data_IF_001268105553
#
_entry.id   IF_001268105553
#
_cell.length_a   1.000
_cell.length_b   1.000
_cell.length_c   1.000
_cell.angle_alpha   90.00
_cell.angle_beta   90.00
_cell.angle_gamma   90.00
#
_symmetry.space_group_name_H-M   'P 1'
#
loop_
_entity.id
_entity.type
_entity.pdbx_description
1 polymer ?
#
# COMPACT_ATOMS: atom_id res chain seq x y z
N UNK A 1 5.20 3.94 -35.74
CA UNK A 1 4.48 4.21 -35.34
C UNK A 1 4.65 5.80 -34.55
N UNK A 2 3.79 6.63 -34.68
CA UNK A 2 4.23 8.25 -34.05
C UNK A 2 3.76 8.12 -32.42
N UNK A 3 4.76 8.71 -31.62
CA UNK A 3 3.83 8.17 -30.18
C UNK A 3 3.51 9.67 -29.76
N UNK A 4 2.12 9.24 -29.30
CA UNK A 4 0.81 10.03 -29.14
C UNK A 4 0.91 10.84 -27.50
N UNK A 5 1.53 10.03 -26.86
CA UNK A 5 2.30 11.05 -25.53
C UNK A 5 0.33 10.46 -24.49
N UNK A 6 -0.61 9.73 -25.06
CA UNK A 6 -1.68 9.66 -24.44
C UNK A 6 -1.28 9.12 -22.89
N UNK A 7 -2.36 9.32 -21.99
CA UNK A 7 -2.05 9.11 -20.40
C UNK A 7 -1.47 7.37 -19.97
N UNK A 8 -0.68 7.36 -19.30
CA UNK A 8 -0.03 6.38 -18.76
C UNK A 8 0.69 5.52 -20.10
N UNK A 9 0.55 6.05 -21.64
CA UNK A 9 1.37 4.97 -22.74
C UNK A 9 2.79 5.18 -22.19
N UNK A 10 3.55 4.91 -22.63
CA UNK A 10 5.27 5.04 -22.40
C UNK A 10 5.62 4.26 -23.59
N UNK A 11 6.94 4.47 -23.92
CA UNK A 11 7.89 4.28 -25.18
C UNK A 11 9.12 4.28 -24.37
N UNK A 12 9.78 3.37 -24.92
CA UNK A 12 11.30 2.43 -24.90
C UNK A 12 12.22 2.66 -24.95
N UNK A 13 13.51 3.40 -25.02
CA UNK A 13 14.19 3.53 -26.38
C UNK A 13 16.09 3.23 -25.45
N UNK A 14 15.86 1.85 -25.91
CA UNK A 14 17.33 1.33 -25.44
C UNK A 14 18.47 1.86 -26.06
N UNK A 15 19.66 1.98 -24.76
CA UNK A 15 20.93 2.51 -25.51
C UNK A 15 20.95 4.11 -26.03
N UNK A 16 20.24 5.10 -25.98
CA UNK A 16 19.74 6.20 -26.72
C UNK A 16 21.07 6.90 -27.05
N UNK A 17 21.73 7.51 -28.50
CA UNK A 17 22.72 7.75 -29.23
C UNK A 17 22.86 8.84 -28.08
N UNK A 18 24.25 9.05 -28.01
CA UNK A 18 25.02 10.10 -27.24
C UNK A 18 24.81 10.45 -26.22
N UNK A 19 23.93 9.27 -24.91
CA UNK A 19 23.85 9.31 -23.64
C UNK A 19 24.92 8.24 -23.14
N UNK A 20 25.30 8.13 -21.76
CA UNK A 20 25.46 7.19 -21.72
C UNK A 20 24.26 6.70 -20.63
N UNK A 21 23.20 6.38 -20.55
CA UNK A 21 22.04 5.67 -20.33
C UNK A 21 21.91 4.45 -21.10
N UNK A 22 21.37 3.26 -20.68
CA UNK A 22 20.97 2.08 -20.44
C UNK A 22 19.63 2.20 -21.46
N UNK A 23 18.69 2.89 -20.69
CA UNK A 23 17.34 3.35 -20.96
C UNK A 23 16.87 4.33 -20.80
N UNK A 24 16.35 5.22 -21.70
CA UNK A 24 15.31 5.61 -21.82
C UNK A 24 13.75 5.83 -21.58
N UNK A 25 12.78 5.87 -20.95
CA UNK A 25 11.12 6.19 -20.54
C UNK A 25 10.65 7.32 -20.93
N UNK A 26 10.16 7.42 -21.89
CA UNK A 26 9.34 8.40 -21.93
C UNK A 26 7.35 8.14 -21.74
N UNK A 27 7.22 8.98 -20.36
CA UNK A 27 5.45 8.32 -20.08
C UNK A 27 4.88 9.60 -20.97
N UNK A 28 3.89 9.10 -21.00
CA UNK A 28 2.27 10.13 -21.53
C UNK A 28 1.85 10.66 -20.89
N UNK A 29 1.51 11.66 -20.35
CA UNK A 29 0.17 12.51 -19.41
C UNK A 29 -0.64 13.06 -20.34
N UNK A 30 -1.05 12.88 -21.51
CA UNK A 30 -2.04 13.95 -22.19
C UNK A 30 -3.25 12.78 -21.82
N UNK A 31 -4.26 13.31 -21.42
CA UNK A 31 -5.55 13.26 -21.30
C UNK A 31 -6.65 14.02 -21.82
N UNK A 32 -7.47 13.39 -21.94
CA UNK A 32 -9.11 13.95 -22.81
C UNK A 32 -9.02 15.57 -21.54
N UNK A 33 -9.54 14.37 -20.11
CA UNK A 33 -8.95 15.90 -19.23
C UNK A 33 -7.72 15.98 -18.36
N UNK A 34 -7.75 17.08 -17.59
CA UNK A 34 -6.72 17.40 -16.82
C UNK A 34 -6.18 16.13 -15.90
N UNK A 35 -5.38 15.75 -15.98
CA UNK A 35 -4.60 14.54 -14.52
C UNK A 35 -4.76 15.03 -13.75
N UNK A 36 -5.42 13.97 -12.81
CA UNK A 36 -6.00 14.43 -11.50
C UNK A 36 -4.95 14.08 -10.70
N UNK A 37 -5.03 13.51 -9.49
CA UNK A 37 -4.12 13.39 -8.05
C UNK A 37 -4.09 11.70 -8.56
N UNK A 38 -5.45 11.17 -8.95
CA UNK A 38 -5.43 9.06 -9.26
C UNK A 38 -4.49 9.04 -10.05
N UNK A 39 -4.34 9.56 -11.15
CA UNK A 39 -3.58 9.63 -12.27
C UNK A 39 -1.70 10.23 -12.20
N UNK A 40 -1.71 10.54 -11.36
CA UNK A 40 -0.25 10.97 -11.13
C UNK A 40 0.20 10.07 -10.08
N UNK A 41 -0.38 9.37 -9.19
CA UNK A 41 -0.34 8.15 -8.54
C UNK A 41 0.26 6.99 -9.76
N UNK A 42 -0.76 6.75 -10.79
CA UNK A 42 -0.82 5.74 -11.45
C UNK A 42 0.23 5.88 -12.57
N UNK A 43 0.71 7.18 -12.65
CA UNK A 43 1.90 7.50 -13.37
C UNK A 43 3.40 7.24 -12.62
N UNK A 44 3.19 7.63 -11.31
CA UNK A 44 4.40 7.08 -10.52
C UNK A 44 4.65 5.33 -10.67
N UNK A 45 3.74 4.84 -10.32
CA UNK A 45 3.64 3.79 -10.44
C UNK A 45 3.59 2.94 -12.20
N UNK A 46 3.60 3.71 -12.95
CA UNK A 46 4.14 3.35 -14.03
C UNK A 46 5.20 3.65 -14.76
N UNK A 47 6.47 4.39 -13.94
CA UNK A 47 7.40 4.79 -14.11
C UNK A 47 7.97 3.39 -13.36
N UNK A 48 7.83 3.21 -12.13
CA UNK A 48 8.83 2.01 -11.72
C UNK A 48 8.87 0.91 -12.08
N UNK A 49 7.41 0.69 -12.99
CA UNK A 49 7.11 -0.73 -13.74
C UNK A 49 8.20 -0.59 -14.70
N UNK A 50 8.16 -0.04 -15.38
CA UNK A 50 8.83 0.37 -16.72
C UNK A 50 10.60 0.62 -16.18
N UNK A 51 10.72 0.71 -15.16
CA UNK A 51 12.37 0.79 -14.78
C UNK A 51 12.62 -0.14 -13.40
N UNK A 52 11.96 -1.15 -13.68
CA UNK A 52 12.01 -2.45 -12.93
C UNK A 52 13.66 -2.94 -13.70
N UNK A 53 14.15 -2.78 -12.62
CA UNK A 53 16.00 -3.93 -12.77
C UNK A 53 16.93 -3.04 -12.89
N UNK A 54 16.56 -1.20 -12.73
CA UNK A 54 17.88 -0.72 -13.06
C UNK A 54 18.37 0.12 -11.19
N UNK A 55 19.50 -0.23 -11.76
CA UNK A 55 19.93 0.29 -10.46
C UNK A 55 19.93 1.44 -9.49
N UNK A 56 19.42 2.39 -10.46
CA UNK A 56 19.02 4.17 -10.35
C UNK A 56 18.23 4.87 -11.51
N UNK A 57 16.95 4.95 -11.00
CA UNK A 57 16.29 5.67 -11.83
C UNK A 57 16.07 7.78 -11.89
N UNK A 58 16.38 8.35 -12.86
CA UNK A 58 16.12 9.67 -12.92
C UNK A 58 14.97 10.05 -13.08
N UNK A 59 13.79 10.70 -12.63
CA UNK A 59 12.60 11.13 -13.46
C UNK A 59 12.77 13.32 -13.49
N UNK A 60 12.49 13.39 -14.74
CA UNK A 60 12.76 14.64 -15.18
C UNK A 60 11.32 14.98 -15.22
N UNK A 61 10.72 15.64 -14.20
CA UNK A 61 9.49 16.34 -13.25
C UNK A 61 9.31 17.97 -13.40
N UNK A 62 10.56 18.44 -14.19
CA UNK A 62 10.90 20.15 -14.09
C UNK A 62 9.68 20.93 -14.36
N UNK A 63 8.57 20.50 -14.94
CA UNK A 63 7.06 21.20 -15.64
C UNK A 63 6.30 20.60 -15.03
N UNK A 64 6.21 19.77 -13.62
CA UNK A 64 5.31 19.43 -12.82
C UNK A 64 4.78 19.97 -11.28
N UNK A 65 3.78 20.33 -11.06
CA UNK A 65 3.59 20.85 -10.01
C UNK A 65 3.90 20.03 -8.59
N UNK A 66 3.57 21.06 -7.82
CA UNK A 66 4.37 19.83 -6.38
C UNK A 66 4.03 18.81 -6.07
N UNK A 67 2.41 18.91 -6.11
CA UNK A 67 1.36 17.89 -5.96
C UNK A 67 1.13 16.93 -7.23
N UNK A 68 1.66 16.93 -8.17
CA UNK A 68 2.02 16.37 -9.31
C UNK A 68 3.16 15.09 -8.60
N UNK A 69 4.27 15.58 -8.88
CA UNK A 69 5.89 15.22 -8.33
C UNK A 69 5.23 14.30 -6.56
N UNK A 70 4.59 14.73 -5.87
CA UNK A 70 4.32 14.36 -4.78
C UNK A 70 3.25 12.90 -5.32
N UNK A 71 2.79 13.32 -5.65
CA UNK A 71 1.72 12.06 -6.08
C UNK A 71 2.29 10.74 -6.99
N UNK A 72 3.31 11.29 -8.17
CA UNK A 72 4.33 10.40 -8.61
C UNK A 72 5.34 9.20 -7.66
N UNK A 73 5.58 10.16 -6.99
CA UNK A 73 6.72 9.41 -5.50
C UNK A 73 5.90 8.64 -5.02
N UNK A 74 5.04 9.45 -4.47
CA UNK A 74 3.73 7.86 -3.72
C UNK A 74 3.41 6.97 -4.54
N UNK A 75 2.87 6.79 -5.59
CA UNK A 75 2.46 5.76 -6.78
C UNK A 75 3.96 4.99 -6.75
N UNK A 76 4.71 5.21 -7.11
CA UNK A 76 6.08 4.84 -6.97
C UNK A 76 6.37 3.75 -6.12
N UNK A 77 6.23 4.44 -4.80
CA UNK A 77 6.57 3.57 -3.43
C UNK A 77 5.20 2.94 -3.21
N UNK A 78 4.08 2.46 -3.82
CA UNK A 78 2.98 2.03 -3.92
C UNK A 78 2.90 0.90 -4.50
N UNK A 79 3.95 0.98 -5.33
CA UNK A 79 4.09 0.28 -6.60
C UNK A 79 5.00 -0.82 -6.67
N UNK A 80 6.14 -0.04 -5.24
CA UNK A 80 7.30 -0.85 -4.87
C UNK A 80 7.03 -2.07 -3.78
N UNK A 81 5.50 -1.78 -3.56
CA UNK A 81 5.08 -2.90 -2.44
C UNK A 81 5.14 -4.34 -3.06
N UNK A 82 5.74 -5.23 -2.26
CA UNK A 82 5.93 -6.54 -2.24
C UNK A 82 5.96 -7.53 -0.50
N UNK A 83 5.40 -8.10 -0.70
CA UNK A 83 5.05 -8.92 0.62
C UNK A 83 5.66 -10.68 0.42
N UNK A 84 7.00 -10.53 0.64
CA UNK A 84 8.19 -11.54 0.87
C UNK A 84 8.40 -12.13 2.40
N UNK A 85 7.65 -12.00 3.58
CA UNK A 85 8.03 -11.80 4.45
C UNK A 85 8.20 -13.69 5.35
N UNK A 86 7.48 -14.26 4.37
CA UNK A 86 7.35 -15.52 4.64
C UNK A 86 8.34 -16.52 3.08
N UNK A 87 8.78 -15.60 2.51
CA UNK A 87 9.62 -16.71 1.09
C UNK A 87 10.96 -17.25 1.35
N UNK A 88 11.07 -17.88 1.67
CA UNK A 88 12.72 -18.60 1.43
C UNK A 88 13.77 -17.78 0.47
N UNK A 89 14.46 -17.26 1.19
CA UNK A 89 15.54 -16.60 0.07
C UNK A 89 16.18 -17.89 -0.21
N UNK A 90 16.15 -17.70 -2.09
CA UNK A 90 16.67 -18.64 -2.84
C UNK A 90 18.36 -18.19 -2.24
N UNK A 91 18.33 -19.66 -2.22
CA UNK A 91 20.42 -19.95 -1.49
C UNK A 91 21.31 -19.71 -3.26
N UNK A 92 22.13 -19.02 -2.81
CA UNK A 92 23.15 -18.95 -4.16
C UNK A 92 23.60 -19.78 -4.75
N UNK A 93 23.42 -21.06 -4.00
CA UNK A 93 23.51 -22.30 -4.63
C UNK A 93 22.40 -22.97 -6.11
N UNK A 94 21.18 -22.26 -5.49
CA UNK A 94 20.12 -22.35 -6.31
C UNK A 94 20.07 -21.79 -8.08
N UNK A 95 20.53 -20.86 -7.48
CA UNK A 95 20.67 -20.03 -9.06
C UNK A 95 21.73 -20.23 -9.80
N UNK A 96 21.68 -21.03 -10.37
CA UNK A 96 22.36 -21.00 -11.99
C UNK A 96 22.72 -20.09 -12.68
N UNK A 97 23.53 -19.27 -11.92
CA UNK A 97 23.80 -18.09 -13.15
C UNK A 97 23.08 -16.65 -13.03
N UNK A 98 21.84 -16.26 -12.64
CA UNK A 98 21.00 -15.21 -12.94
C UNK A 98 21.37 -14.74 -11.05
N UNK A 99 21.95 -13.87 -10.80
CA UNK A 99 22.05 -12.64 -9.83
C UNK A 99 20.31 -12.29 -9.72
N UNK A 100 20.02 -11.90 -8.52
CA UNK A 100 18.57 -11.55 -7.74
C UNK A 100 17.92 -10.66 -8.35
N UNK A 101 17.17 -10.95 -9.60
CA UNK A 101 16.65 -9.61 -9.87
C UNK A 101 15.96 -8.57 -8.72
N UNK A 102 16.59 -7.72 -8.70
CA UNK A 102 15.93 -6.57 -8.22
C UNK A 102 14.56 -5.79 -8.44
N UNK A 103 13.52 -6.34 -8.02
CA UNK A 103 12.47 -6.14 -8.45
C UNK A 103 12.15 -4.14 -8.67
N UNK A 104 12.57 -3.64 -8.00
CA UNK A 104 12.39 -1.98 -7.83
C UNK A 104 14.03 -1.35 -8.12
N UNK A 105 14.00 -0.34 -8.34
CA UNK A 105 15.45 0.13 -8.55
C UNK A 105 15.60 0.59 -7.18
N UNK A 106 16.88 1.11 -6.53
CA UNK A 106 17.61 1.00 -5.27
C UNK A 106 17.17 2.70 -5.40
N UNK A 107 17.23 3.43 -5.53
CA UNK A 107 16.88 4.80 -5.76
C UNK A 107 15.98 4.94 -6.98
N UNK A 108 15.07 6.34 -6.72
CA UNK A 108 14.08 7.03 -7.74
C UNK A 108 14.28 8.33 -7.28
N UNK A 109 15.20 9.39 -8.46
CA UNK A 109 15.13 10.79 -7.77
C UNK A 109 14.51 11.61 -9.00
N UNK A 110 13.75 12.56 -8.08
CA UNK A 110 12.79 13.51 -9.12
C UNK A 110 13.56 14.70 -9.27
N UNK A 111 14.02 15.37 -10.52
CA UNK A 111 14.33 16.17 -10.87
C UNK A 111 13.07 17.37 -10.91
N UNK A 112 13.26 18.35 -10.22
CA UNK A 112 11.69 19.07 -9.93
C UNK A 112 12.25 20.59 -10.31
N UNK A 113 11.17 21.56 -10.78
CA UNK A 113 11.21 23.06 -10.78
C UNK A 113 11.19 23.12 -9.28
N UNK A 114 10.96 22.65 -8.56
CA UNK A 114 10.34 23.78 -6.91
C UNK A 114 11.04 22.32 -6.10
N UNK A 115 11.87 22.25 -5.28
CA UNK A 115 12.23 21.08 -4.79
C UNK A 115 11.69 21.30 -3.04
N UNK A 116 11.77 22.39 -2.14
CA UNK A 116 11.14 22.70 -1.14
C UNK A 116 9.20 22.40 -1.26
N UNK A 117 8.96 23.20 -2.20
CA UNK A 117 7.06 22.78 -2.09
C UNK A 117 6.95 21.72 -2.96
N UNK A 118 7.83 20.47 -3.36
CA UNK A 118 7.57 19.09 -3.62
C UNK A 118 7.88 18.51 -2.60
N UNK A 119 9.00 18.43 -2.13
CA UNK A 119 8.87 18.54 -0.77
C UNK A 119 7.89 18.39 0.25
N UNK A 120 7.40 19.09 0.74
CA UNK A 120 6.88 19.63 1.84
C UNK A 120 5.06 18.89 1.13
N UNK A 121 4.93 18.92 -0.46
CA UNK A 121 4.11 18.51 -0.54
C UNK A 121 4.03 16.79 -0.15
N UNK A 122 5.38 15.84 -0.67
CA UNK A 122 5.30 14.62 -0.38
C UNK A 122 5.30 14.32 1.20
N UNK A 123 5.84 15.13 2.01
CA UNK A 123 5.68 14.76 3.16
C UNK A 123 3.91 15.09 3.79
N UNK A 124 3.44 15.54 3.11
CA UNK A 124 1.51 15.04 3.40
C UNK A 124 0.77 13.90 3.20
N UNK A 125 1.58 13.33 2.11
CA UNK A 125 1.15 11.64 1.22
C UNK A 125 1.76 10.70 1.72
N UNK A 126 2.92 10.68 2.40
CA UNK A 126 3.82 10.00 3.07
C UNK A 126 2.93 9.03 4.02
N UNK A 127 2.76 9.81 5.03
CA UNK A 127 1.54 8.87 6.17
C UNK A 127 0.19 8.09 5.32
N UNK A 128 -0.10 8.63 4.33
CA UNK A 128 -1.56 7.86 3.65
C UNK A 128 -1.07 6.82 3.08
N UNK A 129 0.27 6.75 2.83
CA UNK A 129 1.05 5.67 1.56
C UNK A 129 1.59 4.83 3.06
N UNK A 130 2.27 5.37 3.72
CA UNK A 130 2.00 4.29 5.10
C UNK A 130 1.25 3.78 5.62
N UNK A 131 -0.05 4.06 5.72
CA UNK A 131 -1.17 3.66 6.16
C UNK A 131 -1.80 2.61 5.26
N UNK A 132 -1.52 2.80 4.29
CA UNK A 132 -1.90 2.11 3.00
C UNK A 132 -1.04 0.29 2.97
N UNK A 133 0.60 0.67 3.01
CA UNK A 133 0.89 -0.86 3.36
C UNK A 133 0.66 -0.89 4.28
N UNK A 134 0.52 -0.51 5.29
CA UNK A 134 0.07 -1.26 6.66
C UNK A 134 -1.29 -2.18 6.59
N UNK A 135 -1.95 -1.71 5.79
CA UNK A 135 -3.42 -2.43 5.44
C UNK A 135 -3.22 -3.34 4.63
N UNK A 136 -2.15 -3.37 3.47
CA UNK A 136 -1.73 -4.37 2.35
C UNK A 136 -0.85 -5.58 3.48
N UNK A 137 -0.39 -5.35 4.03
CA UNK A 137 0.20 -5.94 5.29
C UNK A 137 -0.40 -6.78 5.84
N UNK A 138 -1.57 -6.32 6.52
CA UNK A 138 -2.66 -6.88 7.33
C UNK A 138 -3.54 -8.04 6.87
N UNK A 139 -3.79 -7.63 5.38
CA UNK A 139 -4.19 -8.16 3.90
C UNK A 139 -3.86 -9.60 3.85
N UNK A 140 -2.22 -9.81 3.59
CA UNK A 140 -1.62 -10.33 2.97
C UNK A 140 -1.15 -11.25 4.34
N UNK A 141 -1.22 -11.14 5.34
CA UNK A 141 -0.89 -11.85 6.39
C UNK A 141 -1.51 -12.79 6.60
N UNK A 142 -0.72 -14.33 6.42
CA UNK A 142 -1.48 -15.27 7.16
C UNK A 142 -2.71 -15.80 7.96
N UNK A 143 -3.58 -16.17 7.80
CA UNK A 143 -4.57 -16.11 9.15
C UNK A 143 -4.30 -16.89 10.49
N UNK A 144 -3.22 -17.92 10.35
CA UNK A 144 -2.75 -18.96 11.22
C UNK A 144 -1.91 -17.67 11.85
N UNK A 145 -1.56 -16.55 11.82
CA UNK A 145 -0.35 -15.33 11.90
C UNK A 145 -1.61 -14.12 12.75
N UNK A 146 -2.01 -13.88 11.93
CA UNK A 146 -3.11 -12.59 12.05
C UNK A 146 -4.00 -13.24 12.69
N UNK A 147 -4.35 -13.73 13.90
CA UNK A 147 -5.51 -13.45 14.78
C UNK A 147 -6.48 -12.90 15.00
N UNK A 148 -7.36 -12.82 15.40
CA UNK A 148 -8.16 -11.65 16.58
C UNK A 148 -6.94 -11.07 17.27
N UNK A 149 -6.88 -11.97 17.95
CA UNK A 149 -5.97 -11.22 19.07
C UNK A 149 -4.80 -10.36 18.84
N UNK A 150 -3.63 -10.93 17.38
CA UNK A 150 -2.80 -10.31 17.21
C UNK A 150 -3.01 -9.33 15.94
N UNK A 151 -4.51 -9.52 15.43
CA UNK A 151 -5.07 -8.24 15.20
C UNK A 151 -5.14 -6.56 15.96
N UNK A 152 -5.41 -7.09 17.06
CA UNK A 152 -6.05 -6.09 18.29
C UNK A 152 -4.37 -5.73 18.90
N UNK A 153 -3.66 -6.68 18.98
CA UNK A 153 -2.05 -6.38 19.43
C UNK A 153 -1.65 -5.19 18.52
N UNK A 154 -1.59 -5.38 17.32
CA UNK A 154 -1.03 -4.40 15.91
C UNK A 154 -1.54 -3.05 16.25
N UNK A 155 -3.30 -3.23 16.34
CA UNK A 155 -3.90 -1.97 16.61
C UNK A 155 -3.25 -1.02 17.68
N UNK A 156 -2.91 -1.97 18.88
CA UNK A 156 -2.42 -1.33 20.20
C UNK A 156 -1.32 -0.44 19.63
N UNK A 157 -0.75 -1.05 18.64
CA UNK A 157 0.78 -0.17 18.35
C UNK A 157 0.70 0.87 18.04
N UNK A 158 -0.14 1.78 17.32
CA UNK A 158 -0.62 2.58 17.05
C UNK A 158 -1.08 3.82 17.68
N UNK A 159 -0.67 3.27 19.41
CA UNK A 159 -0.53 4.47 20.13
C UNK A 159 0.58 4.84 19.96
N UNK A 160 1.79 4.25 19.33
CA UNK A 160 2.93 4.86 19.20
C UNK A 160 3.27 5.83 18.10
N UNK A 161 2.25 6.18 17.41
CA UNK A 161 1.23 7.60 16.15
C UNK A 161 0.92 8.26 17.11
N UNK A 162 0.67 8.20 18.54
CA UNK A 162 -0.37 9.34 19.30
C UNK A 162 -1.82 8.94 19.06
N UNK A 163 -2.03 7.99 18.70
CA UNK A 163 -3.85 7.85 18.54
C UNK A 163 -4.15 6.92 19.67
N UNK A 164 -5.24 7.24 20.18
CA UNK A 164 -5.97 6.65 21.13
C UNK A 164 -6.43 5.28 20.98
N UNK A 165 -5.78 4.59 21.71
CA UNK A 165 -6.64 2.85 21.17
C UNK A 165 -7.38 2.42 22.06
N UNK A 166 -8.51 1.55 22.26
CA UNK A 166 -9.24 0.95 23.36
C UNK A 166 -9.54 -0.78 22.72
N UNK A 167 -9.28 -2.08 23.24
CA UNK A 167 -9.59 -2.88 22.91
C UNK A 167 -10.55 -3.35 23.74
N UNK A 168 -11.74 -3.84 23.54
CA UNK A 168 -12.97 -4.42 23.90
C UNK A 168 -13.07 -5.74 23.82
N UNK A 169 -12.67 -6.96 24.51
CA UNK A 169 -12.87 -7.91 24.87
C UNK A 169 -14.07 -8.45 24.82
N UNK A 170 -14.19 -9.87 24.95
CA UNK A 170 -15.60 -10.84 24.96
C UNK A 170 -16.72 -9.78 26.33
N UNK A 171 -15.86 -10.48 27.50
CA UNK A 171 -16.77 -9.83 28.51
C UNK A 171 -17.54 -8.46 27.99
N UNK A 172 -16.58 -7.19 27.81
CA UNK A 172 -17.24 -6.44 27.43
C UNK A 172 -18.42 -6.21 26.60
N UNK A 173 -17.90 -6.74 25.49
CA UNK A 173 -18.90 -6.96 24.36
C UNK A 173 -20.11 -7.40 24.63
N UNK A 174 -20.27 -8.89 25.57
CA UNK A 174 -21.37 -8.87 26.62
C UNK A 174 -22.21 -7.99 26.88
N UNK A 175 -21.25 -7.39 27.88
CA UNK A 175 -22.34 -6.29 28.90
C UNK A 175 -22.81 -5.36 27.66
N UNK A 176 -22.29 -4.91 26.55
CA UNK A 176 -22.61 -3.69 25.42
C UNK A 176 -23.82 -4.68 24.75
N UNK A 177 -24.33 -5.98 24.75
CA UNK A 177 -25.14 -6.87 24.53
C UNK A 177 -24.77 -6.98 22.92
N UNK A 178 -23.52 -6.96 22.53
CA UNK A 178 -22.52 -7.20 21.13
C UNK A 178 -22.76 -8.93 20.69
N UNK A 179 -23.94 -9.19 20.79
CA UNK A 179 -24.24 -10.74 20.65
C UNK A 179 -23.96 -11.26 19.46
N UNK A 180 -24.07 -10.61 18.20
CA UNK A 180 -23.62 -10.74 16.87
C UNK A 180 -22.76 -11.06 16.24
N UNK A 181 -21.71 -9.90 17.43
CA UNK A 181 -20.12 -10.04 16.57
C UNK A 181 -19.45 -11.45 17.41
N UNK A 182 -20.15 -11.52 18.41
CA UNK A 182 -19.53 -12.64 19.88
C UNK A 182 -19.90 -13.87 18.82
N UNK A 183 -21.27 -14.01 18.03
CA UNK A 183 -22.31 -15.40 17.78
C UNK A 183 -21.19 -15.73 16.39
N UNK A 184 -20.70 -14.64 15.58
CA UNK A 184 -20.23 -14.76 14.68
C UNK A 184 -18.37 -15.36 15.21
N UNK A 185 -17.98 -14.97 16.64
CA UNK A 185 -16.81 -15.39 16.96
C UNK A 185 -16.73 -16.79 17.34
N UNK A 186 -17.81 -17.26 17.79
CA UNK A 186 -18.61 -18.48 18.67
C UNK A 186 -17.66 -19.66 18.42
N UNK A 187 -17.28 -19.87 16.97
CA UNK A 187 -16.53 -20.89 16.30
C UNK A 187 -15.08 -21.17 16.38
N UNK A 188 -14.64 -19.96 16.53
CA UNK A 188 -13.20 -20.07 16.71
C UNK A 188 -12.65 -19.92 17.96
N UNK A 189 -10.88 -20.54 17.92
CA UNK A 189 -10.08 -20.41 19.23
C UNK A 189 -9.51 -19.50 19.22
N UNK A 190 -10.36 -18.09 18.74
CA UNK A 190 -9.60 -16.74 18.75
C UNK A 190 -10.39 -15.84 19.04
N UNK A 191 -10.82 -15.85 20.47
CA UNK A 191 -11.83 -14.86 21.03
C UNK A 191 -11.78 -13.47 20.06
N UNK A 192 -13.40 -13.29 20.17
CA UNK A 192 -13.63 -11.77 19.28
C UNK A 192 -13.04 -10.92 20.17
N UNK A 193 -12.53 -9.63 19.69
CA UNK A 193 -12.03 -8.26 19.96
C UNK A 193 -12.67 -6.96 18.77
N UNK A 194 -12.97 -5.56 19.95
CA UNK A 194 -13.76 -4.65 19.25
C UNK A 194 -12.34 -3.63 19.33
N UNK A 195 -11.67 -3.08 18.17
CA UNK A 195 -10.78 -1.79 18.46
C UNK A 195 -11.66 -0.47 18.30
N UNK A 196 -11.42 0.70 19.02
CA UNK A 196 -12.04 1.85 18.92
C UNK A 196 -10.64 2.73 18.98
N UNK A 197 -10.08 3.25 17.89
CA UNK A 197 -9.50 3.76 17.45
C UNK A 197 -10.08 5.72 17.16
N UNK A 198 -9.15 6.40 18.14
CA UNK A 198 -9.27 7.83 18.09
C UNK A 198 -8.01 8.65 17.57
N UNK A 199 -8.48 9.52 17.03
CA UNK A 199 -7.80 10.69 16.51
C UNK A 199 -7.93 12.09 16.73
N UNK A 200 -7.68 13.17 17.68
CA UNK A 200 -8.16 14.14 18.30
C UNK A 200 -7.77 15.29 17.73
N UNK A 201 -7.53 15.36 16.75
CA UNK A 201 -6.65 16.37 16.02
C UNK A 201 -7.44 17.58 15.28
N UNK A 202 -9.17 17.33 15.74
CA UNK A 202 -10.15 18.14 15.06
C UNK A 202 -9.95 19.53 15.78
N UNK A 203 -11.03 19.91 15.69
CA UNK A 203 -10.78 21.47 16.08
C UNK A 203 -12.28 21.19 17.83
N UNK A 204 -11.94 21.84 18.92
CA UNK A 204 -12.80 21.58 20.61
C UNK A 204 -14.00 21.93 19.97
N UNK A 205 -14.79 21.31 20.13
CA UNK A 205 -16.63 20.80 19.74
C UNK A 205 -16.83 19.94 18.51
N UNK A 206 -15.94 19.97 17.59
CA UNK A 206 -16.22 19.87 16.40
C UNK A 206 -16.74 18.32 16.30
N UNK A 207 -18.32 17.79 15.72
CA UNK A 207 -18.11 16.45 15.64
C UNK A 207 -17.48 15.24 14.93
N UNK A 208 -16.95 14.56 15.54
CA UNK A 208 -15.98 13.15 14.76
C UNK A 208 -16.56 12.12 13.57
N UNK A 209 -15.79 12.69 12.64
CA UNK A 209 -16.22 11.41 11.79
C UNK A 209 -15.34 10.20 11.94
N UNK A 210 -16.88 9.05 11.91
CA UNK A 210 -16.68 7.53 11.96
C UNK A 210 -16.32 7.01 11.19
N UNK A 211 -15.37 5.98 11.10
CA UNK A 211 -15.13 4.90 10.25
C UNK A 211 -15.45 3.43 11.05
N UNK A 212 -16.54 2.62 10.25
CA UNK A 212 -16.61 1.32 11.28
C UNK A 212 -16.03 0.11 9.91
N UNK A 213 -14.99 -0.47 10.18
CA UNK A 213 -14.78 -1.78 9.59
C UNK A 213 -14.74 -2.93 9.98
N UNK A 214 -15.42 -3.74 9.20
CA UNK A 214 -15.42 -5.08 9.45
C UNK A 214 -14.17 -6.21 9.36
N UNK A 215 -13.56 -6.56 10.68
CA UNK A 215 -12.06 -7.36 11.07
C UNK A 215 -12.25 -8.25 10.86
N UNK A 216 -12.53 -9.19 9.80
CA UNK A 216 -13.28 -10.88 10.09
C UNK A 216 -11.67 -11.43 9.02
N UNK A 217 -10.62 -11.78 10.13
CA UNK A 217 -9.39 -12.40 10.01
C UNK A 217 -9.55 -13.45 8.73
N UNK A 218 -10.03 -14.45 8.62
CA UNK A 218 -11.05 -15.41 7.84
C UNK A 218 -12.00 -15.73 8.05
N UNK A 219 -12.76 -16.01 6.60
CA UNK A 219 -14.11 -16.49 6.98
C UNK A 219 -14.25 -18.25 6.12
N UNK A 220 -14.33 -19.20 6.69
CA UNK A 220 -14.52 -20.61 6.26
C UNK A 220 -15.91 -21.01 5.77
N UNK A 221 -17.02 -19.89 6.15
CA UNK A 221 -18.20 -20.32 5.96
C UNK A 221 -19.08 -21.06 7.13
N UNK A 222 -18.38 -21.18 8.10
CA UNK A 222 -19.00 -22.10 9.09
C UNK A 222 -19.70 -23.47 9.10
N UNK A 223 -20.63 -23.74 9.53
CA UNK A 223 -21.48 -24.79 9.39
C UNK A 223 -21.57 -24.65 8.45
N UNK A 224 -21.95 -23.97 7.34
CA UNK A 224 -22.05 -23.71 5.56
C UNK A 224 -20.91 -23.75 5.13
N UNK A 225 -19.56 -24.48 5.06
CA UNK A 225 -18.38 -24.52 4.81
C UNK A 225 -18.41 -24.25 3.64
N UNK A 226 -17.45 -23.25 2.88
CA UNK A 226 -16.82 -23.12 1.52
C UNK A 226 -16.34 -24.09 0.52
N UNK A 227 -16.57 -24.18 -1.00
CA UNK A 227 -15.53 -24.92 -1.33
C UNK A 227 -14.36 -24.54 -1.20
N UNK A 228 -12.89 -25.60 -1.17
CA UNK A 228 -11.79 -24.97 -1.01
C UNK A 228 -11.44 -24.46 -2.16
N UNK A 229 -11.78 -24.05 -3.31
CA UNK A 229 -11.00 -23.51 -4.57
C UNK A 229 -11.65 -22.20 -3.94
N UNK A 230 -10.81 -21.26 -4.44
CA UNK A 230 -10.92 -19.61 -3.66
C UNK A 230 -11.06 -19.41 -2.54
N UNK A 231 -10.88 -20.49 -1.67
CA UNK A 231 -10.99 -20.22 0.16
C UNK A 231 -9.83 -19.22 0.32
N UNK A 232 -8.36 -19.62 -0.09
CA UNK A 232 -8.06 -18.71 0.07
C UNK A 232 -7.83 -16.81 -0.11
N UNK A 233 -9.06 -16.83 -0.88
CA UNK A 233 -9.34 -15.29 -0.76
C UNK A 233 -9.90 -14.75 0.16
N UNK A 234 -10.63 -15.68 0.95
CA UNK A 234 -11.59 -15.10 2.18
C UNK A 234 -10.13 -14.56 3.32
N UNK A 235 -9.34 -14.36 3.49
CA UNK A 235 -8.35 -13.79 3.68
C UNK A 235 -8.65 -12.20 3.74
N UNK A 236 -9.35 -11.83 2.42
CA UNK A 236 -8.89 -10.20 1.80
C UNK A 236 -10.59 -9.45 2.20
N UNK A 237 -11.25 -10.02 2.97
CA UNK A 237 -12.44 -9.72 3.51
C UNK A 237 -12.65 -9.00 4.74
#
# INVERSE_FOLDING_TARGET
AKFKAKLLSSVEILAPSGSTLDKLVVVGIKGDKAVGEEDWLKIGGTILARTKGASGVSVVATAASPDAVAGMAEGAVLRAYDFDLYKSKKSKDDAEGEAPKQDAPATITFHVGDEEASRAAYERLEPVGEGVILARNLVNEPANILTTVEYARRIEALRDFGLEVEILEEEQLAELKMFALLGVAQGSPSPARLAVIRWNGGAEGEAPVAFVGKGVVFDTGGISIKPAAGMEDMKGD
#
